data_IF_712282641433
#
_entry.id   IF_712282641433
#
_cell.length_a   1.000
_cell.length_b   1.000
_cell.length_c   1.000
_cell.angle_alpha   90.00
_cell.angle_beta   90.00
_cell.angle_gamma   90.00
#
_symmetry.space_group_name_H-M   'P 1'
#
loop_
_entity.id
_entity.type
_entity.pdbx_description
1 polymer ?
#
# COMPACT_ATOMS: atom_id res chain seq x y z
N UNK A 1 -19.01 2.08 -11.96
CA UNK A 1 -18.87 2.90 -10.75
C UNK A 1 -19.50 1.50 -9.63
N UNK A 2 -18.15 1.28 -9.37
CA UNK A 2 -18.14 0.02 -8.57
C UNK A 2 -18.13 0.93 -7.19
N UNK A 3 -19.27 1.22 -5.99
CA UNK A 3 -19.33 1.83 -4.94
C UNK A 3 -19.93 0.53 -4.40
N UNK A 4 -18.88 -0.37 -4.32
CA UNK A 4 -19.48 -1.42 -3.47
C UNK A 4 -19.10 -1.48 -2.18
N UNK A 5 -20.12 -1.06 -0.59
CA UNK A 5 -19.39 -0.88 0.35
C UNK A 5 -18.54 -2.11 0.70
N UNK A 6 -17.40 -1.66 2.05
CA UNK A 6 -16.67 -2.91 2.40
C UNK A 6 -17.96 -4.05 2.82
N UNK A 7 -19.22 -3.61 3.50
CA UNK A 7 -19.81 -5.18 4.02
C UNK A 7 -20.08 -5.42 3.57
N UNK A 8 -20.27 -4.95 1.68
CA UNK A 8 -21.07 -6.03 0.54
C UNK A 8 -19.72 -7.23 0.05
N UNK A 9 -18.65 -6.55 0.30
CA UNK A 9 -17.62 -6.98 -0.16
C UNK A 9 -17.27 -8.53 0.37
N UNK A 10 -17.14 -8.26 2.15
CA UNK A 10 -17.03 -8.82 2.91
C UNK A 10 -18.22 -9.98 3.18
N UNK A 11 -19.66 -9.37 3.00
CA UNK A 11 -20.82 -10.32 2.84
C UNK A 11 -19.97 -11.58 1.53
N UNK A 12 -20.19 -11.11 0.32
CA UNK A 12 -19.61 -11.55 -0.89
C UNK A 12 -18.41 -12.55 -0.64
N UNK A 13 -17.75 -12.03 -0.25
CA UNK A 13 -16.47 -13.00 0.51
C UNK A 13 -16.77 -14.15 1.64
N UNK A 14 -17.37 -13.93 2.18
CA UNK A 14 -17.92 -14.97 3.27
C UNK A 14 -19.01 -15.74 2.61
N UNK A 15 -19.48 -15.05 1.71
CA UNK A 15 -20.54 -16.20 0.41
C UNK A 15 -19.55 -17.49 0.10
N UNK A 16 -18.46 -17.10 -0.89
CA UNK A 16 -17.72 -17.56 -1.64
C UNK A 16 -16.96 -18.96 -0.93
N UNK A 17 -16.50 -18.05 0.23
CA UNK A 17 -16.19 -19.34 1.15
C UNK A 17 -16.41 -20.02 1.88
N UNK A 18 -18.12 -20.18 2.29
CA UNK A 18 -18.68 -20.77 2.74
C UNK A 18 -19.76 -21.79 1.39
N UNK A 19 -18.83 -22.61 1.27
CA UNK A 19 -19.45 -23.84 -0.01
C UNK A 19 -20.63 -24.63 1.42
N UNK A 20 -21.94 -24.26 1.19
CA UNK A 20 -23.46 -24.26 1.86
C UNK A 20 -23.01 -24.81 3.18
N UNK A 21 -23.69 -24.08 3.89
CA UNK A 21 -24.36 -24.39 4.63
C UNK A 21 -24.67 -23.11 6.27
N UNK A 22 -24.02 -22.53 6.12
CA UNK A 22 -23.55 -21.18 7.35
C UNK A 22 -24.40 -19.87 6.29
N UNK A 23 -25.05 -19.26 7.07
CA UNK A 23 -26.22 -18.40 6.80
C UNK A 23 -25.67 -17.33 8.13
N UNK A 24 -24.51 -16.57 7.69
CA UNK A 24 -24.22 -15.28 8.10
C UNK A 24 -24.87 -14.61 8.41
N UNK A 25 -25.23 -14.27 10.07
CA UNK A 25 -26.20 -13.04 10.03
C UNK A 25 -25.31 -11.48 9.48
N UNK A 26 -25.89 -10.64 9.06
CA UNK A 26 -25.45 -9.80 8.56
C UNK A 26 -24.24 -8.59 8.27
N UNK A 27 -23.04 -8.57 8.37
CA UNK A 27 -22.28 -8.06 9.00
C UNK A 27 -22.76 -6.59 9.01
N UNK A 28 -22.53 -6.01 10.67
CA UNK A 28 -22.52 -5.03 10.84
C UNK A 28 -21.42 -4.47 10.32
N UNK A 29 -21.04 -2.91 10.10
CA UNK A 29 -20.57 -1.81 9.57
C UNK A 29 -19.33 -1.64 10.99
N UNK A 30 -20.15 -1.64 12.51
CA UNK A 30 -19.79 -1.59 13.44
C UNK A 30 -18.52 -2.83 13.79
N UNK A 31 -19.03 -4.16 13.40
CA UNK A 31 -18.26 -5.18 13.63
C UNK A 31 -17.07 -5.07 12.65
N UNK A 32 -16.77 -4.68 11.71
CA UNK A 32 -15.94 -4.43 11.16
C UNK A 32 -15.26 -3.58 11.26
N UNK A 33 -15.24 -2.66 11.66
CA UNK A 33 -14.60 -1.12 12.33
C UNK A 33 -14.00 -2.01 13.75
N UNK A 34 -14.69 -2.41 14.75
CA UNK A 34 -14.13 -3.34 15.76
C UNK A 34 -13.05 -4.40 15.99
N UNK A 35 -13.23 -5.17 14.65
CA UNK A 35 -12.44 -5.76 14.02
C UNK A 35 -11.25 -5.46 12.99
N UNK A 36 -10.76 -4.51 12.88
CA UNK A 36 -10.03 -3.47 12.19
C UNK A 36 -9.45 -3.34 13.03
N UNK A 37 -9.57 -2.51 14.18
CA UNK A 37 -8.89 -2.41 15.11
C UNK A 37 -8.49 -3.07 16.47
N UNK A 38 -8.44 -4.48 15.92
CA UNK A 38 -7.40 -5.27 16.39
C UNK A 38 -6.06 -5.57 15.68
N UNK A 39 -6.11 -5.50 14.60
CA UNK A 39 -5.15 -5.48 13.68
C UNK A 39 -3.76 -4.39 14.12
N UNK A 40 -2.53 -4.83 14.23
CA UNK A 40 -1.50 -4.04 13.98
C UNK A 40 -0.70 -3.69 12.62
N UNK A 41 -0.72 -2.46 11.99
CA UNK A 41 0.01 -1.95 10.70
C UNK A 41 0.96 -3.59 10.53
N UNK A 42 1.62 -3.80 11.41
CA UNK A 42 2.81 -4.42 11.38
C UNK A 42 2.46 -6.42 10.85
N UNK A 43 1.28 -6.30 11.42
CA UNK A 43 0.63 -8.12 11.02
C UNK A 43 0.32 -7.65 9.39
N UNK A 44 -0.17 -6.92 8.92
CA UNK A 44 -0.59 -6.65 7.14
C UNK A 44 1.25 -6.25 6.59
N UNK A 45 2.25 -5.81 7.19
CA UNK A 45 3.10 -5.97 6.55
C UNK A 45 4.01 -7.61 6.57
N UNK A 46 3.69 -8.07 7.46
CA UNK A 46 4.49 -9.42 7.65
C UNK A 46 3.47 -10.11 7.20
N UNK A 47 1.87 -10.21 7.27
CA UNK A 47 1.05 -10.95 5.65
C UNK A 47 1.87 -11.01 4.77
N UNK A 48 1.85 -9.62 4.07
CA UNK A 48 2.53 -9.15 2.54
C UNK A 48 3.81 -10.35 2.38
N UNK A 49 4.96 -9.28 3.15
CA UNK A 49 6.18 -9.76 2.85
C UNK A 49 6.68 -11.38 3.40
N UNK A 50 6.16 -11.80 4.64
CA UNK A 50 6.87 -13.36 4.82
C UNK A 50 5.42 -14.44 4.47
N UNK A 51 4.38 -14.26 4.49
CA UNK A 51 3.24 -14.74 4.06
C UNK A 51 2.76 -15.08 2.69
N UNK A 52 3.31 -14.19 1.63
CA UNK A 52 2.27 -13.69 0.46
C UNK A 52 4.03 -13.75 -0.34
N UNK A 53 4.75 -13.02 -0.31
CA UNK A 53 5.90 -12.78 -1.38
C UNK A 53 6.72 -13.51 -1.25
N UNK A 54 8.15 -13.18 -0.16
CA UNK A 54 8.43 -14.76 0.23
C UNK A 54 8.38 -16.32 -0.59
N UNK A 55 7.05 -16.99 0.11
CA UNK A 55 7.09 -18.34 -0.72
C UNK A 55 6.28 -17.92 -2.32
N UNK A 56 5.50 -16.73 -2.74
CA UNK A 56 5.55 -16.87 -4.11
C UNK A 56 6.97 -16.54 -4.85
N UNK A 57 8.09 -15.65 -4.06
CA UNK A 57 9.36 -15.71 -5.35
C UNK A 57 10.13 -16.71 -4.77
N UNK A 58 9.73 -17.50 -3.87
CA UNK A 58 11.04 -18.66 -3.72
C UNK A 58 10.85 -19.43 -4.78
N UNK A 59 9.45 -19.65 -5.69
CA UNK A 59 9.60 -20.26 -6.75
C UNK A 59 10.55 -19.85 -8.09
N UNK A 60 10.74 -19.97 -8.53
CA UNK A 60 12.12 -19.92 -9.70
C UNK A 60 11.01 -19.62 -11.18
N UNK A 61 9.52 -19.72 -10.81
CA UNK A 61 8.74 -20.04 -11.92
C UNK A 61 7.75 -18.70 -11.90
N UNK A 62 8.24 -17.52 -11.37
CA UNK A 62 7.42 -16.24 -11.75
C UNK A 62 7.11 -15.98 -13.34
N UNK A 63 6.29 -14.94 -13.98
CA UNK A 63 6.10 -14.32 -15.09
C UNK A 63 7.24 -13.43 -15.38
N UNK A 64 7.79 -13.87 -16.17
CA UNK A 64 8.61 -12.66 -16.89
C UNK A 64 8.29 -12.07 -17.93
N UNK A 65 8.96 -10.32 -18.42
CA UNK A 65 8.89 -10.27 -19.48
C UNK A 65 10.27 -10.41 -20.41
N UNK A 66 10.12 -11.02 -21.27
CA UNK A 66 11.64 -11.31 -21.63
C UNK A 66 12.54 -11.69 -21.10
N UNK A 67 12.63 -12.44 -19.92
CA UNK A 67 13.55 -12.98 -19.08
C UNK A 67 13.78 -12.06 -18.02
N UNK A 68 13.12 -10.94 -18.23
CA UNK A 68 13.41 -9.72 -17.22
C UNK A 68 12.43 -9.78 -16.03
N UNK A 69 11.99 -9.21 -14.79
CA UNK A 69 11.35 -9.08 -13.74
C UNK A 69 10.85 -7.44 -14.14
N UNK A 70 9.66 -7.50 -15.00
CA UNK A 70 9.26 -6.11 -15.10
C UNK A 70 8.18 -5.69 -13.52
N UNK A 71 8.54 -4.16 -13.47
CA UNK A 71 7.70 -3.96 -12.21
C UNK A 71 7.08 -2.31 -12.41
N UNK A 72 6.34 -2.29 -11.73
CA UNK A 72 6.00 -0.83 -12.21
C UNK A 72 5.41 -0.06 -10.24
N UNK A 73 6.08 1.34 -10.93
CA UNK A 73 5.82 2.57 -9.82
C UNK A 73 4.81 3.09 -10.05
N UNK A 74 3.98 3.06 -9.04
CA UNK A 74 2.45 4.26 -8.72
C UNK A 74 2.97 5.22 -7.89
N UNK A 75 2.14 6.55 -7.97
CA UNK A 75 2.30 7.15 -6.68
C UNK A 75 0.83 8.15 -6.96
N UNK A 76 0.58 8.36 -5.60
CA UNK A 76 -0.05 9.20 -5.21
C UNK A 76 -0.31 10.42 -3.60
N UNK A 77 -0.64 11.58 -3.60
CA UNK A 77 -1.09 12.23 -2.75
C UNK A 77 -1.98 12.14 -2.18
N UNK A 78 -1.97 12.10 -0.85
CA UNK A 78 -2.76 12.20 0.38
C UNK A 78 -3.32 13.10 1.18
N UNK A 79 -4.08 14.33 1.03
CA UNK A 79 -4.50 14.98 2.30
C UNK A 79 -5.43 14.19 3.51
N UNK A 80 -4.57 14.55 4.94
CA UNK A 80 -4.34 13.64 5.72
C UNK A 80 -5.47 14.67 7.16
N UNK A 81 -6.32 13.93 7.88
CA UNK A 81 -6.90 14.78 9.16
C UNK A 81 -5.73 15.84 9.79
N UNK A 82 -6.61 16.96 10.23
CA UNK A 82 -5.77 17.94 11.06
C UNK A 82 -5.38 17.81 12.24
N UNK A 83 -4.67 16.64 12.81
CA UNK A 83 -4.10 16.43 13.89
C UNK A 83 -2.51 16.82 14.26
N UNK A 84 -1.98 17.03 15.27
CA UNK A 84 -0.88 17.93 14.89
C UNK A 84 -0.19 16.89 15.55
N UNK A 85 -0.45 15.68 15.46
CA UNK A 85 1.01 14.62 15.42
C UNK A 85 1.51 14.13 13.78
N UNK A 86 0.23 14.27 13.28
CA UNK A 86 0.18 14.40 11.57
C UNK A 86 0.78 15.78 10.82
N UNK A 87 0.84 16.81 11.14
CA UNK A 87 1.74 17.87 11.09
C UNK A 87 3.01 17.66 11.09
N UNK A 88 3.26 17.01 12.48
CA UNK A 88 4.87 17.14 12.67
C UNK A 88 5.12 15.73 12.54
N UNK A 89 4.89 14.68 12.09
CA UNK A 89 5.04 13.54 11.11
C UNK A 89 5.11 14.07 9.64
N UNK A 90 4.12 14.66 8.74
CA UNK A 90 4.08 14.55 7.58
C UNK A 90 4.17 16.36 6.76
N UNK A 91 4.18 17.03 7.49
CA UNK A 91 4.26 18.54 7.26
C UNK A 91 3.21 18.82 6.01
N UNK A 92 2.97 19.07 5.91
CA UNK A 92 2.20 20.14 4.15
C UNK A 92 2.82 19.74 2.90
N UNK A 93 1.48 19.33 1.81
CA UNK A 93 2.11 19.55 0.73
C UNK A 93 2.60 20.50 0.19
N UNK A 94 2.32 21.57 0.62
CA UNK A 94 2.98 23.20 -0.04
C UNK A 94 2.54 24.08 0.96
N UNK A 95 2.83 25.33 1.01
CA UNK A 95 3.27 26.57 1.85
C UNK A 95 1.55 26.68 2.24
N UNK A 96 0.68 26.89 1.13
CA UNK A 96 -0.95 27.16 1.44
C UNK A 96 -2.05 26.14 1.38
N UNK A 97 -1.14 24.87 1.86
CA UNK A 97 -1.92 23.81 2.00
C UNK A 97 -2.56 24.05 3.64
N UNK A 98 -3.71 23.86 3.81
CA UNK A 98 -4.36 23.70 5.12
C UNK A 98 -4.07 23.09 6.10
N UNK A 99 -4.03 21.61 5.24
CA UNK A 99 -4.18 20.01 5.96
C UNK A 99 -2.70 19.07 5.90
N UNK A 100 -2.10 18.91 6.54
CA UNK A 100 -1.65 17.76 6.57
C UNK A 100 -1.33 16.51 5.44
N UNK A 101 -0.23 16.29 4.43
CA UNK A 101 -0.47 15.48 3.91
C UNK A 101 0.72 14.22 3.20
N UNK A 102 0.62 13.09 2.76
CA UNK A 102 0.98 12.42 2.78
C UNK A 102 1.64 12.00 0.63
N UNK A 103 2.60 11.19 0.65
CA UNK A 103 2.67 10.92 -0.70
C UNK A 103 2.74 9.36 -0.29
N UNK A 104 1.93 8.41 -1.20
CA UNK A 104 1.81 7.08 -1.19
C UNK A 104 3.09 6.49 -2.27
N UNK A 105 3.09 5.44 -2.05
CA UNK A 105 4.26 4.85 -2.97
C UNK A 105 3.55 3.66 -3.59
N UNK A 106 3.49 3.06 -4.50
CA UNK A 106 3.05 1.40 -4.96
C UNK A 106 4.12 0.96 -5.54
N UNK A 107 4.92 0.34 -5.39
CA UNK A 107 5.89 -0.89 -6.21
C UNK A 107 4.89 -2.16 -6.33
N UNK A 108 4.81 -2.17 -7.51
CA UNK A 108 3.76 -3.53 -8.02
C UNK A 108 4.46 -4.22 -9.10
N UNK A 109 4.10 -5.72 -9.17
CA UNK A 109 4.67 -6.43 -10.06
C UNK A 109 3.61 -6.74 -10.93
N UNK A 110 3.04 -6.40 -12.39
CA UNK A 110 2.09 -6.56 -12.93
C UNK A 110 1.44 -7.83 -13.69
N UNK A 111 2.58 -8.56 -14.02
CA UNK A 111 2.66 -9.79 -14.52
C UNK A 111 2.27 -10.71 -13.34
N UNK A 112 2.72 -10.31 -12.26
CA UNK A 112 2.34 -11.62 -11.14
C UNK A 112 1.13 -11.10 -10.57
N UNK A 113 0.78 -9.68 -10.50
CA UNK A 113 -0.57 -9.07 -9.92
C UNK A 113 -0.07 -9.01 -7.96
N UNK A 114 1.14 -8.58 -8.06
CA UNK A 114 1.09 -8.84 -6.39
C UNK A 114 2.12 -7.21 -6.22
N UNK A 115 1.61 -6.34 -5.08
CA UNK A 115 2.25 -5.21 -4.43
C UNK A 115 3.61 -5.84 -3.53
N UNK A 116 4.68 -5.35 -4.21
CA UNK A 116 6.18 -5.70 -3.13
C UNK A 116 6.49 -5.04 -1.94
N UNK A 117 5.86 -3.98 -2.17
CA UNK A 117 6.30 -2.57 -0.95
C UNK A 117 5.56 -2.98 0.10
N UNK A 118 6.40 -2.85 1.12
CA UNK A 118 5.56 -2.67 2.25
C UNK A 118 4.99 -1.26 2.85
N UNK A 119 3.98 -1.70 2.80
CA UNK A 119 3.46 0.05 3.07
C UNK A 119 3.89 0.15 4.63
N UNK A 120 4.59 1.37 3.64
CA UNK A 120 5.12 2.36 4.28
C UNK A 120 4.34 4.09 4.20
N UNK A 121 3.32 4.38 4.71
CA UNK A 121 3.00 5.75 4.47
C UNK A 121 4.56 6.13 4.66
N UNK A 122 5.45 6.47 4.13
CA UNK A 122 6.78 7.01 4.34
C UNK A 122 6.75 8.14 3.02
N UNK A 123 6.36 9.55 3.05
CA UNK A 123 6.41 10.44 2.22
C UNK A 123 8.56 10.05 1.71
N UNK A 124 8.69 10.23 0.50
CA UNK A 124 10.24 10.26 -0.09
C UNK A 124 9.81 11.77 0.29
N UNK A 125 11.02 11.93 0.76
CA UNK A 125 11.37 13.73 1.04
C UNK A 125 12.39 13.31 -0.70
N UNK A 126 11.10 13.85 -1.33
CA UNK A 126 11.65 14.66 -2.33
C UNK A 126 12.19 16.11 -2.03
N UNK A 127 13.54 15.96 -1.32
CA UNK A 127 14.03 17.64 -1.54
C UNK A 127 14.10 18.15 -2.38
N UNK A 128 13.35 19.37 -2.24
CA UNK A 128 13.88 20.57 -3.34
C UNK A 128 12.83 20.62 -4.51
N UNK A 129 12.26 21.53 -4.43
CA UNK A 129 11.08 22.62 -5.32
C UNK A 129 11.23 23.90 -4.53
N UNK A 130 12.12 24.60 -4.29
CA UNK A 130 12.62 25.92 -4.24
C UNK A 130 13.87 26.11 -5.03
N UNK A 131 14.30 26.55 -6.00
CA UNK A 131 14.90 27.24 -6.68
C UNK A 131 16.81 26.60 -6.98
N UNK A 132 16.74 26.60 -8.54
CA UNK A 132 17.78 27.06 -9.25
C UNK A 132 19.14 26.05 -9.43
N UNK A 133 18.60 25.84 -10.61
CA UNK A 133 20.75 25.16 -11.56
C UNK A 133 21.47 24.34 -10.89
N UNK A 134 21.48 22.99 -11.48
CA UNK A 134 22.50 22.37 -11.95
C UNK A 134 21.87 20.95 -12.02
N UNK A 135 22.25 20.30 -13.40
CA UNK A 135 22.49 18.80 -13.68
C UNK A 135 23.08 18.22 -12.55
N UNK A 136 22.68 17.03 -11.84
CA UNK A 136 23.33 15.59 -11.10
C UNK A 136 22.53 14.93 -10.84
N UNK A 137 22.14 13.80 -11.31
CA UNK A 137 22.30 12.51 -11.01
C UNK A 137 21.97 11.51 -10.33
N UNK A 138 21.28 10.31 -10.72
CA UNK A 138 20.80 9.20 -10.30
C UNK A 138 21.72 8.71 -9.73
N UNK A 139 21.86 8.86 -7.85
CA UNK A 139 22.48 7.94 -7.28
C UNK A 139 21.59 6.97 -6.67
N UNK A 140 22.52 5.57 -7.23
CA UNK A 140 22.15 4.55 -6.76
C UNK A 140 23.07 4.32 -5.39
N UNK A 141 22.39 4.51 -4.18
CA UNK A 141 22.60 3.67 -3.38
C UNK A 141 22.48 2.07 -3.12
N UNK A 142 23.10 1.48 -3.68
CA UNK A 142 23.72 -0.05 -3.49
C UNK A 142 23.41 -0.81 -2.17
N UNK A 143 22.80 -1.27 -2.20
CA UNK A 143 22.31 -2.47 -0.97
C UNK A 143 21.71 -3.91 -1.20
N UNK A 144 22.88 -4.61 -2.37
CA UNK A 144 22.14 -5.83 -1.85
C UNK A 144 21.58 -6.67 -3.04
N UNK A 145 21.60 -6.72 -4.11
CA UNK A 145 21.24 -7.52 -5.22
C UNK A 145 22.42 -8.31 -5.55
N UNK A 146 22.24 -9.53 -4.55
CA UNK A 146 22.61 -10.69 -5.70
C UNK A 146 21.63 -11.70 -5.24
#
# INVERSE_FOLDING_TARGET
MMQCSARTELERLFQTLSSDEISFESITTSAFTQARAKFSEQAFVELNQDCILAPFYSHSDYKKWNGFRLLSVDGSLLELPPESALYKAYGKLNPQARLPGARLSQLYDPLNQLTLEKLRGQVFHLDLIQNQSLTAQFTLLSGLFI
#
